data_IF_997303913902
#
_entry.id   IF_997303913902
#
_cell.length_a   1.000
_cell.length_b   1.000
_cell.length_c   1.000
_cell.angle_alpha   90.00
_cell.angle_beta   90.00
_cell.angle_gamma   90.00
#
_symmetry.space_group_name_H-M   'P 1'
#
loop_
_entity.id
_entity.type
_entity.pdbx_description
1 polymer ?
#
# COMPACT_ATOMS: atom_id res chain seq x y z
N UNK A 1 -20.04 -7.29 -2.34
CA UNK A 1 -20.90 -6.46 -2.98
C UNK A 1 -20.07 -6.87 -3.92
N UNK A 2 -20.94 -6.57 -5.40
CA UNK A 2 -20.50 -6.88 -6.31
C UNK A 2 -20.11 -5.76 -7.20
N UNK A 3 -19.10 -5.30 -7.82
CA UNK A 3 -19.01 -4.31 -8.56
C UNK A 3 -19.81 -4.26 -9.99
N UNK A 4 -20.71 -3.62 -9.95
CA UNK A 4 -21.81 -3.17 -10.80
C UNK A 4 -21.14 -2.35 -11.69
N UNK A 5 -20.62 -2.65 -13.05
CA UNK A 5 -20.58 -1.85 -14.21
C UNK A 5 -21.74 -0.96 -15.00
N UNK A 6 -21.28 0.80 -14.01
CA UNK A 6 -22.16 1.93 -14.30
C UNK A 6 -21.48 2.13 -15.84
N UNK A 7 -22.55 1.41 -17.22
CA UNK A 7 -22.04 1.96 -18.44
C UNK A 7 -22.82 3.22 -19.13
N UNK A 8 -22.36 3.88 -19.20
CA UNK A 8 -23.11 4.95 -20.07
C UNK A 8 -23.35 4.77 -21.59
N UNK A 9 -24.70 4.88 -21.98
CA UNK A 9 -24.96 4.90 -23.70
C UNK A 9 -24.40 6.38 -23.91
N UNK A 10 -23.77 6.91 -24.03
CA UNK A 10 -23.74 8.78 -24.69
C UNK A 10 -22.56 8.66 -25.33
N UNK A 11 -22.90 8.30 -26.52
CA UNK A 11 -22.32 8.23 -28.15
C UNK A 11 -21.87 9.91 -28.47
N UNK A 12 -20.48 10.29 -28.87
CA UNK A 12 -20.46 11.67 -28.31
C UNK A 12 -20.01 11.27 -29.99
N UNK A 13 -19.17 10.91 -30.12
CA UNK A 13 -18.37 10.22 -31.57
C UNK A 13 -18.43 8.95 -32.37
N UNK A 14 -19.43 8.94 -33.19
CA UNK A 14 -19.88 8.07 -33.90
C UNK A 14 -19.27 7.88 -34.67
N UNK A 15 -18.58 6.18 -34.54
CA UNK A 15 -17.33 5.71 -35.50
C UNK A 15 -18.37 4.45 -36.41
N UNK A 16 -17.57 4.55 -37.89
CA UNK A 16 -18.23 3.61 -38.79
C UNK A 16 -17.71 2.38 -38.83
N UNK A 17 -18.57 1.58 -39.72
CA UNK A 17 -18.40 0.23 -39.85
C UNK A 17 -16.45 -0.19 -40.26
N UNK A 18 -16.22 0.55 -41.07
CA UNK A 18 -14.84 0.45 -41.75
C UNK A 18 -13.66 0.97 -40.48
N UNK A 19 -14.23 1.95 -39.85
CA UNK A 19 -13.00 2.58 -38.80
C UNK A 19 -12.81 0.95 -37.93
N UNK A 20 -10.99 1.15 -37.97
CA UNK A 20 -10.63 0.68 -36.55
C UNK A 20 -10.68 0.79 -35.52
N UNK A 21 -11.10 -0.05 -34.54
CA UNK A 21 -11.25 0.45 -32.84
C UNK A 21 -9.96 0.30 -32.34
N UNK A 22 -9.26 1.23 -31.72
CA UNK A 22 -7.87 1.27 -30.81
C UNK A 22 -7.84 1.66 -29.31
N UNK A 23 -7.77 1.02 -28.88
CA UNK A 23 -7.76 1.82 -26.90
C UNK A 23 -6.58 1.07 -26.22
N UNK A 24 -5.83 1.99 -25.36
CA UNK A 24 -4.81 1.56 -24.74
C UNK A 24 -4.89 1.98 -23.03
N UNK A 25 -5.33 1.85 -22.04
CA UNK A 25 -4.61 2.29 -20.68
C UNK A 25 -2.92 2.56 -21.08
N UNK A 26 -2.52 3.82 -19.93
CA UNK A 26 -0.92 3.55 -19.71
C UNK A 26 -0.37 2.66 -19.14
N UNK A 27 -1.26 1.57 -18.87
CA UNK A 27 -0.56 0.70 -18.20
C UNK A 27 -0.14 -0.69 -19.20
N UNK A 28 -0.66 -0.84 -19.83
CA UNK A 28 -0.02 -1.40 -21.18
C UNK A 28 1.36 -0.99 -21.64
N UNK A 29 2.25 -1.98 -22.02
CA UNK A 29 3.59 -1.85 -22.94
C UNK A 29 3.41 -1.73 -23.96
N UNK A 30 3.74 -0.95 -25.02
CA UNK A 30 3.62 -1.04 -26.06
C UNK A 30 3.75 -2.34 -27.21
N UNK A 31 4.73 -3.01 -26.59
CA UNK A 31 5.04 -4.38 -27.73
C UNK A 31 3.92 -5.12 -26.99
N UNK A 32 3.04 -5.28 -25.74
CA UNK A 32 2.35 -5.91 -25.91
C UNK A 32 0.84 -5.52 -26.59
N UNK A 33 0.50 -4.35 -26.54
CA UNK A 33 -0.27 -3.66 -27.41
C UNK A 33 -0.04 -3.87 -29.25
N UNK A 34 0.97 -3.84 -29.05
CA UNK A 34 1.08 -4.82 -31.04
C UNK A 34 1.10 -5.85 -31.15
N UNK A 35 1.39 -6.71 -29.99
CA UNK A 35 0.86 -8.48 -30.28
C UNK A 35 -0.65 -8.03 -30.20
N UNK A 36 -1.31 -7.75 -29.59
CA UNK A 36 -2.84 -7.80 -29.71
C UNK A 36 -3.17 -7.20 -30.74
N UNK A 37 -2.72 -5.90 -31.18
CA UNK A 37 -2.75 -5.83 -32.87
C UNK A 37 -2.84 -6.62 -34.00
N UNK A 38 -1.36 -7.25 -33.64
CA UNK A 38 -1.57 -8.34 -34.48
C UNK A 38 -1.80 -9.35 -34.67
N UNK A 39 -2.79 -9.54 -33.42
CA UNK A 39 -3.79 -10.89 -32.90
C UNK A 39 -2.57 -12.30 -32.72
N UNK A 40 -1.54 -11.78 -32.25
CA UNK A 40 -0.55 -12.64 -32.22
C UNK A 40 -0.78 -13.28 -30.21
N UNK A 41 -1.00 -12.54 -29.34
CA UNK A 41 -1.75 -13.20 -28.25
C UNK A 41 -3.24 -14.03 -28.94
N UNK A 42 -3.52 -15.34 -28.54
CA UNK A 42 -4.26 -15.94 -28.35
C UNK A 42 -5.60 -15.69 -27.31
N UNK A 43 -6.78 -15.75 -27.91
CA UNK A 43 -7.91 -15.22 -27.62
C UNK A 43 -8.12 -16.22 -26.60
N UNK A 44 -8.79 -16.97 -25.76
CA UNK A 44 -9.51 -17.88 -24.49
C UNK A 44 -10.66 -17.58 -24.62
N UNK A 45 -11.24 -17.05 -24.85
CA UNK A 45 -12.71 -17.00 -24.86
C UNK A 45 -13.49 -16.00 -25.57
N UNK A 46 -14.29 -16.31 -26.24
CA UNK A 46 -15.41 -15.85 -27.46
C UNK A 46 -16.75 -15.38 -26.60
N UNK A 47 -17.28 -13.71 -26.86
CA UNK A 47 -18.11 -13.85 -26.54
C UNK A 47 -19.16 -12.94 -28.08
N UNK A 48 -20.58 -13.75 -28.19
CA UNK A 48 -20.72 -13.01 -29.44
C UNK A 48 -22.59 -12.42 -28.92
N UNK A 49 -22.50 -11.25 -29.60
CA UNK A 49 -23.40 -9.94 -29.19
C UNK A 49 -24.56 -9.87 -30.37
N UNK A 50 -23.93 -10.58 -31.76
CA UNK A 50 -24.84 -10.41 -32.82
C UNK A 50 -26.25 -10.68 -32.81
N UNK A 51 -26.78 -9.27 -33.24
CA UNK A 51 -28.74 -9.66 -33.11
C UNK A 51 -29.10 -9.16 -31.29
N UNK A 52 -28.47 -9.01 -30.73
CA UNK A 52 -28.86 -8.73 -29.17
C UNK A 52 -29.15 -7.33 -29.40
N UNK A 53 -30.19 -7.18 -28.00
CA UNK A 53 -30.69 -5.59 -28.12
C UNK A 53 -29.35 -5.58 -27.39
N UNK A 54 -29.53 -3.61 -27.12
CA UNK A 54 -28.71 -2.88 -26.79
C UNK A 54 -28.55 -3.02 -25.15
N UNK A 55 -29.53 -3.58 -24.41
CA UNK A 55 -29.67 -3.72 -23.12
C UNK A 55 -29.13 -5.61 -22.84
N UNK A 56 -29.54 -6.11 -23.30
CA UNK A 56 -29.11 -7.69 -23.38
C UNK A 56 -27.77 -7.69 -23.67
N UNK A 57 -27.51 -6.86 -24.67
CA UNK A 57 -25.81 -6.84 -24.74
C UNK A 57 -24.78 -6.28 -24.12
N UNK A 58 -25.40 -5.49 -23.25
CA UNK A 58 -24.94 -4.86 -22.12
C UNK A 58 -24.32 -5.80 -21.35
N UNK A 59 -25.86 -6.63 -20.81
CA UNK A 59 -25.84 -7.58 -19.58
C UNK A 59 -24.89 -8.76 -19.73
N UNK A 60 -24.85 -9.47 -21.27
CA UNK A 60 -24.17 -10.43 -21.71
C UNK A 60 -22.32 -10.01 -21.21
N UNK A 61 -22.04 -8.56 -21.89
CA UNK A 61 -20.78 -8.05 -22.12
C UNK A 61 -20.50 -7.88 -20.55
N UNK A 62 -20.95 -7.73 -19.90
CA UNK A 62 -20.57 -7.24 -18.26
C UNK A 62 -20.35 -9.00 -17.62
N UNK A 63 -21.53 -9.35 -17.80
CA UNK A 63 -21.58 -10.98 -17.48
C UNK A 63 -19.98 -11.95 -17.90
N UNK A 64 -20.01 -11.32 -18.87
CA UNK A 64 -18.97 -11.87 -20.05
C UNK A 64 -17.64 -12.02 -19.13
N UNK A 65 -17.03 -10.64 -19.20
CA UNK A 65 -16.18 -10.07 -18.60
C UNK A 65 -15.73 -10.31 -16.90
N UNK A 66 -16.58 -10.58 -16.39
CA UNK A 66 -16.58 -10.81 -14.61
C UNK A 66 -16.56 -12.25 -14.72
N UNK A 67 -17.11 -13.09 -15.62
CA UNK A 67 -16.80 -14.93 -15.76
C UNK A 67 -15.53 -15.05 -15.85
N UNK A 68 -15.03 -14.78 -17.38
CA UNK A 68 -13.40 -14.65 -17.40
C UNK A 68 -12.36 -14.23 -16.74
N UNK A 69 -12.89 -13.05 -16.15
CA UNK A 69 -11.87 -12.69 -15.12
C UNK A 69 -11.71 -13.84 -13.93
N UNK A 70 -12.80 -14.30 -13.51
CA UNK A 70 -12.90 -15.08 -12.21
C UNK A 70 -11.63 -16.24 -12.80
N UNK A 71 -12.44 -16.86 -14.47
CA UNK A 71 -11.73 -17.80 -14.91
C UNK A 71 -10.20 -17.20 -14.97
N UNK A 72 -9.40 -16.05 -15.03
CA UNK A 72 -8.38 -15.71 -15.34
C UNK A 72 -7.81 -15.38 -16.75
N UNK A 73 -8.87 -15.77 -17.10
CA UNK A 73 -8.17 -15.43 -18.64
C UNK A 73 -7.69 -14.23 -18.91
N UNK A 74 -6.90 -13.38 -19.89
CA UNK A 74 -6.32 -12.35 -20.49
C UNK A 74 -7.00 -11.86 -21.56
N UNK A 75 -6.69 -12.29 -22.67
CA UNK A 75 -7.19 -12.03 -23.93
C UNK A 75 -8.46 -12.49 -24.59
N UNK A 76 -9.85 -12.05 -24.96
CA UNK A 76 -11.27 -12.20 -25.32
C UNK A 76 -11.44 -11.91 -26.71
N UNK A 77 -12.22 -11.98 -26.97
CA UNK A 77 -12.40 -11.94 -28.26
C UNK A 77 -14.17 -11.46 -28.14
N UNK A 78 -14.62 -10.37 -28.78
CA UNK A 78 -16.04 -9.60 -28.33
C UNK A 78 -16.04 -9.59 -29.90
N UNK A 79 -17.68 -10.44 -30.27
CA UNK A 79 -17.98 -10.19 -31.76
C UNK A 79 -19.20 -9.74 -31.63
N UNK A 80 -19.57 -8.07 -32.26
CA UNK A 80 -20.10 -7.15 -31.96
C UNK A 80 -21.31 -7.20 -33.55
N UNK A 81 -20.58 -8.36 -34.49
CA UNK A 81 -21.32 -7.97 -35.81
C UNK A 81 -20.88 -6.21 -36.54
N UNK A 82 -21.11 -6.43 -37.97
CA UNK A 82 -21.46 -5.09 -38.87
C UNK A 82 -22.24 -5.00 -39.15
N UNK A 83 -23.80 -5.69 -38.51
CA UNK A 83 -25.43 -5.50 -38.82
C UNK A 83 -25.28 -3.89 -38.62
N UNK A 84 -25.12 -3.15 -39.82
CA UNK A 84 -26.29 -1.88 -39.96
C UNK A 84 -26.35 -1.45 -40.78
N UNK A 85 -27.92 -1.14 -40.94
CA UNK A 85 -28.29 -0.44 -42.74
C UNK A 85 -27.45 0.39 -42.86
N UNK A 86 -27.32 0.26 -44.32
CA UNK A 86 -26.22 0.75 -45.16
C UNK A 86 -25.80 2.45 -45.23
N UNK A 87 -26.73 2.72 -44.23
CA UNK A 87 -26.25 4.65 -44.28
C UNK A 87 -26.03 4.73 -42.51
N UNK A 88 -26.27 3.57 -41.56
CA UNK A 88 -25.96 4.21 -40.44
C UNK A 88 -24.52 3.73 -39.27
N UNK A 89 -24.38 4.72 -38.65
CA UNK A 89 -23.35 3.57 -37.81
C UNK A 89 -23.56 2.74 -37.29
N UNK A 90 -23.26 1.65 -36.82
CA UNK A 90 -23.43 0.35 -36.40
C UNK A 90 -23.33 0.60 -34.62
N UNK A 91 -24.75 0.58 -34.25
CA UNK A 91 -25.00 0.77 -32.93
C UNK A 91 -24.17 0.13 -31.91
N UNK A 92 -23.99 -1.43 -32.18
CA UNK A 92 -23.82 -1.87 -30.88
C UNK A 92 -21.70 -1.52 -31.03
N UNK A 93 -21.46 -1.27 -32.07
CA UNK A 93 -19.88 -1.01 -32.04
C UNK A 93 -19.44 0.04 -31.69
N UNK A 94 -20.50 1.48 -31.49
CA UNK A 94 -20.34 2.11 -30.83
C UNK A 94 -20.18 2.14 -29.31
N UNK A 95 -21.12 1.36 -28.86
CA UNK A 95 -21.36 0.97 -27.60
C UNK A 95 -20.43 0.50 -26.93
N UNK A 96 -19.90 -0.85 -27.21
CA UNK A 96 -18.77 -1.64 -27.21
C UNK A 96 -17.36 -0.50 -27.14
N UNK A 97 -17.10 0.77 -27.79
CA UNK A 97 -15.93 1.44 -27.67
C UNK A 97 -16.46 2.56 -26.56
N UNK A 98 -17.64 2.90 -26.31
CA UNK A 98 -17.76 3.50 -25.34
C UNK A 98 -17.84 2.91 -23.97
N UNK A 99 -18.29 1.53 -23.60
CA UNK A 99 -18.54 0.90 -22.28
C UNK A 99 -16.87 0.16 -22.38
N UNK A 100 -16.45 -0.67 -22.85
CA UNK A 100 -14.91 -0.59 -22.98
C UNK A 100 -14.02 -0.51 -21.63
N UNK A 101 -13.90 0.86 -22.53
CA UNK A 101 -13.07 1.94 -21.69
C UNK A 101 -13.56 2.21 -20.21
N UNK A 102 -14.69 1.72 -19.37
CA UNK A 102 -15.42 2.33 -18.48
C UNK A 102 -15.15 0.74 -17.67
N UNK A 103 -14.92 0.16 -18.02
CA UNK A 103 -14.48 -1.56 -16.85
C UNK A 103 -12.92 -1.45 -16.77
N UNK A 104 -13.02 -0.98 -15.51
CA UNK A 104 -11.32 -0.89 -14.90
C UNK A 104 -10.34 -2.07 -15.45
N UNK A 105 -11.02 -3.48 -15.59
CA UNK A 105 -10.26 -4.36 -15.42
C UNK A 105 -9.80 -4.55 -17.14
N UNK A 106 -10.47 -4.03 -17.84
CA UNK A 106 -10.24 -3.49 -18.89
C UNK A 106 -9.12 -2.89 -19.97
N UNK A 107 -7.82 -3.22 -20.47
CA UNK A 107 -6.58 -2.49 -20.13
C UNK A 107 -5.91 -1.95 -21.56
N UNK A 108 -6.43 -3.10 -22.74
CA UNK A 108 -6.50 -2.10 -24.10
C UNK A 108 -7.87 -3.28 -25.29
N UNK A 109 -7.96 -3.04 -26.10
CA UNK A 109 -8.57 -3.52 -26.94
C UNK A 109 -8.67 -2.89 -28.37
N UNK A 110 -8.62 -3.79 -29.57
CA UNK A 110 -8.26 -3.19 -30.60
C UNK A 110 -8.75 -4.38 -31.92
N UNK A 111 -9.50 -3.55 -33.01
CA UNK A 111 -10.62 -4.46 -33.80
C UNK A 111 -9.33 -5.76 -34.37
N UNK A 112 -10.38 -6.25 -34.79
CA UNK A 112 -9.81 -7.80 -34.87
C UNK A 112 -9.19 -8.32 -36.00
N UNK A 113 -8.13 -9.37 -36.38
CA UNK A 113 -7.94 -9.53 -37.70
C UNK A 113 -9.05 -9.93 -38.70
N UNK A 114 -8.92 -9.96 -40.15
CA UNK A 114 -9.90 -10.36 -40.32
C UNK A 114 -9.96 -11.83 -40.48
N UNK A 115 -9.45 -12.85 -40.24
CA UNK A 115 -9.53 -14.36 -39.36
C UNK A 115 -10.27 -14.28 -38.74
N UNK A 116 -10.54 -13.66 -37.51
CA UNK A 116 -11.41 -13.52 -36.32
C UNK A 116 -12.64 -12.78 -36.14
N UNK A 117 -13.18 -11.80 -37.52
CA UNK A 117 -14.29 -11.38 -37.75
C UNK A 117 -13.41 -9.66 -38.11
N UNK A 118 -12.91 -9.58 -37.99
CA UNK A 118 -12.31 -7.80 -38.79
C UNK A 118 -12.67 -6.97 -37.67
N UNK A 119 -13.74 -5.60 -38.55
CA UNK A 119 -13.72 -4.83 -37.93
C UNK A 119 -15.38 -4.76 -37.20
N UNK A 120 -15.81 -6.37 -37.34
CA UNK A 120 -17.44 -6.99 -36.72
C UNK A 120 -16.94 -7.42 -35.20
N UNK A 121 -15.62 -7.45 -34.86
CA UNK A 121 -14.94 -8.01 -33.13
C UNK A 121 -14.01 -6.75 -32.78
N UNK A 122 -13.73 -7.09 -31.85
CA UNK A 122 -12.63 -7.09 -31.07
C UNK A 122 -11.81 -7.92 -30.51
N UNK A 123 -10.70 -7.59 -30.27
CA UNK A 123 -10.12 -8.43 -29.02
C UNK A 123 -9.84 -7.31 -27.86
N UNK A 124 -9.85 -8.46 -26.68
CA UNK A 124 -9.95 -7.04 -25.51
C UNK A 124 -8.96 -8.09 -24.57
N UNK A 125 -7.99 -6.90 -24.10
CA UNK A 125 -6.70 -7.38 -23.20
C UNK A 125 -7.07 -6.80 -21.47
N UNK A 126 -7.40 -8.35 -20.75
CA UNK A 126 -7.84 -7.82 -19.40
C UNK A 126 -6.91 -7.71 -18.57
N UNK A 127 -6.91 -7.03 -17.21
CA UNK A 127 -5.83 -7.05 -16.58
C UNK A 127 -5.56 -8.39 -15.72
N UNK A 128 -4.24 -8.34 -15.95
CA UNK A 128 -3.70 -9.89 -14.80
C UNK A 128 -3.84 -9.44 -13.33
N UNK A 129 -4.77 -10.49 -12.93
CA UNK A 129 -5.33 -10.39 -11.38
C UNK A 129 -3.52 -10.59 -10.93
N UNK A 130 -2.86 -9.71 -9.96
CA UNK A 130 -2.01 -9.86 -9.72
C UNK A 130 -1.81 -11.24 -8.16
N UNK A 131 -1.09 -12.57 -8.47
CA UNK A 131 -0.91 -13.04 -7.78
C UNK A 131 -0.16 -12.22 -7.16
N UNK A 132 -0.38 -11.88 -5.78
CA UNK A 132 0.48 -11.76 -4.56
C UNK A 132 1.25 -13.05 -4.83
N UNK A 133 2.81 -13.15 -4.56
CA UNK A 133 3.45 -13.89 -4.71
C UNK A 133 2.84 -15.22 -3.51
N UNK A 134 2.56 -16.28 -3.90
CA UNK A 134 2.04 -17.56 -3.34
C UNK A 134 3.22 -18.16 -2.56
N UNK A 135 3.72 -17.81 -2.85
CA UNK A 135 5.88 -18.12 -2.32
C UNK A 135 6.37 -17.22 -1.73
N UNK A 136 5.86 -16.70 -0.36
CA UNK A 136 6.92 -15.60 0.15
C UNK A 136 8.01 -16.76 0.16
N UNK A 137 8.95 -15.87 0.09
CA UNK A 137 10.60 -16.14 -0.25
C UNK A 137 10.79 -16.91 0.66
N UNK A 138 11.24 -18.65 0.53
CA UNK A 138 11.49 -19.46 1.90
C UNK A 138 12.77 -18.95 2.57
N UNK A 139 12.09 -18.76 3.74
CA UNK A 139 12.75 -17.79 4.77
C UNK A 139 14.26 -18.81 5.03
N UNK A 140 15.17 -18.28 4.18
CA UNK A 140 16.38 -18.70 4.30
C UNK A 140 17.22 -17.24 5.22
N UNK A 141 16.64 -17.27 6.54
CA UNK A 141 16.98 -16.31 7.45
C UNK A 141 16.03 -15.25 8.21
N UNK A 142 15.81 -14.75 9.34
CA UNK A 142 15.01 -14.31 10.13
C UNK A 142 14.55 -12.87 9.55
N UNK A 143 14.36 -12.55 8.29
CA UNK A 143 13.78 -10.85 7.69
C UNK A 143 12.36 -11.16 7.19
N UNK A 144 11.99 -9.85 8.01
CA UNK A 144 10.35 -9.44 8.16
C UNK A 144 10.80 -8.84 6.90
N UNK A 145 9.19 -8.98 5.97
CA UNK A 145 8.84 -8.31 4.75
C UNK A 145 9.08 -7.11 5.00
N UNK A 146 9.08 -6.36 6.37
CA UNK A 146 9.09 -4.97 6.23
C UNK A 146 10.62 -4.20 5.69
N UNK A 147 10.67 -3.21 4.85
CA UNK A 147 12.20 -2.91 4.31
C UNK A 147 12.78 -2.39 5.54
N UNK A 148 13.69 -3.07 6.03
CA UNK A 148 14.50 -2.80 7.06
C UNK A 148 15.24 -1.96 6.46
N UNK A 149 15.54 -0.54 6.89
CA UNK A 149 16.60 0.62 6.00
C UNK A 149 17.75 -0.12 6.03
N UNK A 150 17.78 -0.47 5.07
CA UNK A 150 19.98 -0.62 4.72
C UNK A 150 20.51 -0.21 5.03
N UNK A 151 21.67 -0.07 5.78
CA UNK A 151 22.72 0.63 5.56
C UNK A 151 23.29 1.45 3.98
N UNK A 152 22.72 1.25 3.31
CA UNK A 152 23.02 2.17 2.23
C UNK A 152 21.52 3.38 2.24
N UNK A 153 20.74 2.59 2.52
CA UNK A 153 19.32 3.96 3.07
C UNK A 153 19.87 4.77 3.82
N UNK A 154 20.76 4.03 4.94
CA UNK A 154 20.58 5.18 5.99
C UNK A 154 21.96 5.72 5.79
N UNK A 155 23.07 5.76 5.26
CA UNK A 155 24.09 6.38 4.89
C UNK A 155 23.34 7.49 3.55
N UNK A 156 22.57 7.53 2.82
CA UNK A 156 21.68 7.88 1.67
C UNK A 156 21.36 8.90 2.40
N UNK A 157 20.49 8.63 3.44
CA UNK A 157 19.74 9.23 4.46
C UNK A 157 20.41 10.50 5.51
N UNK A 158 21.72 10.07 5.48
CA UNK A 158 22.44 10.70 6.21
C UNK A 158 23.54 12.03 5.86
N UNK A 159 23.77 12.02 4.28
CA UNK A 159 24.48 12.29 3.45
C UNK A 159 23.27 13.78 2.78
N UNK A 160 21.99 13.36 2.68
CA UNK A 160 20.98 14.27 2.33
C UNK A 160 21.09 15.12 3.39
N UNK A 161 20.79 14.82 4.69
CA UNK A 161 20.58 15.30 5.87
C UNK A 161 22.15 16.27 6.00
N UNK A 162 23.62 16.33 5.71
CA UNK A 162 24.72 16.52 5.93
C UNK A 162 24.49 17.73 4.53
N UNK A 163 23.91 17.32 3.81
CA UNK A 163 24.00 18.06 2.50
C UNK A 163 22.85 19.25 2.29
N UNK A 164 22.16 19.39 4.17
CA UNK A 164 20.79 20.17 4.00
C UNK A 164 19.46 20.49 3.06
N UNK A 165 19.42 19.15 2.55
CA UNK A 165 18.26 18.93 1.33
C UNK A 165 16.71 18.83 1.92
N UNK A 166 16.83 18.88 3.01
CA UNK A 166 15.25 18.81 4.11
C UNK A 166 14.87 20.00 4.89
N UNK A 167 14.48 20.61 4.27
CA UNK A 167 13.62 21.77 4.99
C UNK A 167 12.40 21.24 5.22
N UNK A 168 12.60 21.20 6.53
CA UNK A 168 11.08 20.84 7.24
C UNK A 168 9.76 21.74 7.30
N UNK A 169 8.91 21.52 6.68
CA UNK A 169 8.15 22.34 6.88
C UNK A 169 7.05 22.20 8.16
N UNK A 170 6.96 23.44 8.63
CA UNK A 170 6.29 23.56 9.83
C UNK A 170 4.95 22.93 9.89
N UNK A 171 4.20 22.48 10.41
CA UNK A 171 2.98 21.79 10.67
C UNK A 171 2.35 22.85 11.48
N UNK A 172 1.01 23.70 11.29
CA UNK A 172 0.40 24.24 12.21
C UNK A 172 -0.38 23.08 12.92
N UNK A 173 -0.25 22.99 13.88
CA UNK A 173 -1.16 22.22 14.83
C UNK A 173 -2.90 22.97 14.92
N UNK A 174 -3.64 22.04 14.80
CA UNK A 174 -4.78 22.21 14.63
C UNK A 174 -5.41 22.09 16.29
N UNK A 175 -6.32 23.25 16.72
CA UNK A 175 -6.50 23.23 18.04
C UNK A 175 -7.53 22.53 18.23
N UNK A 176 -7.47 21.36 19.33
CA UNK A 176 -8.39 20.63 19.88
C UNK A 176 -9.65 20.99 21.10
N UNK A 177 -10.59 20.95 20.71
CA UNK A 177 -11.15 21.46 21.61
C UNK A 177 -11.59 20.97 23.16
N UNK A 178 -11.36 21.12 24.24
CA UNK A 178 -11.42 20.86 25.53
C UNK A 178 -12.40 19.98 26.52
N UNK A 179 -13.22 18.87 25.41
CA UNK A 179 -13.78 17.91 25.78
C UNK A 179 -13.10 16.24 26.11
N UNK A 180 -12.94 16.18 27.56
CA UNK A 180 -12.32 14.61 28.21
C UNK A 180 -13.74 14.26 27.69
N UNK A 181 -13.34 12.71 26.92
CA UNK A 181 -13.80 11.61 27.09
C UNK A 181 -14.00 10.44 27.87
N UNK A 182 -15.31 10.22 28.46
CA UNK A 182 -15.24 9.12 29.41
C UNK A 182 -14.44 7.84 29.42
N UNK A 183 -13.66 7.22 30.28
CA UNK A 183 -12.84 6.27 30.09
C UNK A 183 -13.53 4.96 29.63
N UNK A 184 -14.15 4.15 29.26
CA UNK A 184 -14.33 3.08 28.83
C UNK A 184 -14.00 1.57 29.52
N UNK A 185 -14.24 0.31 30.20
CA UNK A 185 -13.55 -0.54 30.85
C UNK A 185 -11.79 -1.03 31.03
N UNK A 186 -11.71 -0.61 29.76
CA UNK A 186 -10.11 -0.93 29.55
C UNK A 186 -9.26 0.32 30.23
N UNK A 187 -9.92 0.79 31.03
CA UNK A 187 -9.20 2.01 32.24
C UNK A 187 -8.82 1.34 33.23
N UNK A 188 -9.99 0.31 33.43
CA UNK A 188 -9.40 -0.44 34.74
C UNK A 188 -8.34 -1.13 34.70
N UNK A 189 -7.71 -1.61 33.38
CA UNK A 189 -6.47 -2.45 33.22
C UNK A 189 -5.37 -1.64 32.73
N UNK A 190 -5.68 -0.71 32.57
CA UNK A 190 -4.21 0.30 33.05
C UNK A 190 -3.76 1.29 33.75
N UNK A 191 -4.87 1.17 35.30
CA UNK A 191 -4.85 1.15 36.36
C UNK A 191 -3.60 0.27 37.04
N UNK A 192 -3.72 -1.23 36.51
CA UNK A 192 -3.57 -2.44 37.37
C UNK A 192 -1.71 -2.36 36.34
N UNK A 193 -1.72 -1.88 35.38
CA UNK A 193 0.00 -1.71 35.17
C UNK A 193 0.39 -0.52 35.50
N UNK A 194 -0.08 0.41 36.00
CA UNK A 194 0.64 1.36 36.96
C UNK A 194 1.22 1.15 38.35
N UNK A 195 -0.28 0.01 38.92
CA UNK A 195 0.38 -0.59 40.79
C UNK A 195 1.51 -2.03 40.33
N UNK A 196 1.63 -2.22 39.82
CA UNK A 196 2.67 -3.09 39.09
C UNK A 196 4.00 -2.67 39.81
N UNK A 197 5.15 -3.44 40.57
CA UNK A 197 6.19 -3.22 41.60
C UNK A 197 7.38 -2.76 40.62
N UNK A 198 7.37 -3.57 39.44
CA UNK A 198 8.52 -3.29 38.16
C UNK A 198 8.89 -2.32 37.86
N UNK A 199 6.99 -1.47 37.33
CA UNK A 199 7.42 -0.21 36.69
C UNK A 199 7.40 1.26 37.56
N UNK A 200 7.27 0.28 38.75
CA UNK A 200 7.46 2.37 39.70
C UNK A 200 8.95 2.40 39.48
N UNK A 201 9.61 1.67 39.43
CA UNK A 201 10.91 1.43 39.11
C UNK A 201 11.42 1.99 38.15
N UNK A 202 10.48 3.15 37.12
CA UNK A 202 11.45 3.64 35.76
C UNK A 202 12.25 4.47 36.17
N UNK A 203 13.46 3.91 36.81
CA UNK A 203 14.76 4.46 37.71
C UNK A 203 15.44 5.39 35.80
N UNK A 204 15.38 6.53 36.75
CA UNK A 204 16.05 7.59 35.23
C UNK A 204 17.46 7.77 34.88
N UNK A 205 17.46 7.51 33.48
CA UNK A 205 18.60 6.95 32.90
C UNK A 205 20.02 8.17 33.00
N UNK A 206 19.35 9.43 33.92
CA UNK A 206 20.17 10.89 33.87
C UNK A 206 20.50 11.44 32.68
N UNK A 207 19.83 11.92 31.77
CA UNK A 207 20.08 12.55 29.95
C UNK A 207 18.77 13.40 30.16
N UNK A 208 18.49 14.17 31.29
CA UNK A 208 17.63 15.63 30.96
C UNK A 208 18.08 16.58 32.22
N UNK A 209 19.14 17.49 32.51
CA UNK A 209 19.09 18.48 33.42
C UNK A 209 18.36 19.67 33.77
N UNK A 210 17.38 19.45 32.55
CA UNK A 210 16.24 20.43 33.16
C UNK A 210 14.77 19.57 33.70
N UNK A 211 14.56 18.57 33.75
CA UNK A 211 13.42 18.38 34.66
C UNK A 211 13.40 17.74 35.69
N UNK A 212 14.93 17.62 36.69
CA UNK A 212 14.84 17.95 38.21
C UNK A 212 15.95 18.73 38.41
N UNK A 213 16.11 19.77 38.70
CA UNK A 213 17.40 20.67 39.13
C UNK A 213 17.76 20.43 40.34
N UNK A 214 19.44 19.88 40.55
CA UNK A 214 20.09 19.60 41.71
C UNK A 214 19.36 20.53 43.31
N UNK A 215 19.26 20.08 43.92
CA UNK A 215 18.95 20.75 45.15
C UNK A 215 20.00 21.41 45.75
N UNK A 216 19.57 22.20 46.21
CA UNK A 216 20.88 23.33 46.84
C UNK A 216 21.78 22.89 48.34
N UNK A 217 22.87 23.37 47.94
CA UNK A 217 24.18 23.04 49.04
C UNK A 217 23.51 23.45 50.21
N UNK A 218 23.62 22.66 50.97
CA UNK A 218 23.63 22.54 52.86
C UNK A 218 21.86 22.35 53.48
N UNK A 219 21.27 21.43 52.46
CA UNK A 219 20.46 21.03 52.66
C UNK A 219 20.82 19.35 52.52
N UNK A 220 19.37 18.93 53.65
CA UNK A 220 19.68 17.58 53.79
C UNK A 220 18.82 16.69 53.15
N UNK A 221 18.02 17.39 51.72
CA UNK A 221 17.48 16.70 50.53
C UNK A 221 19.18 16.49 49.73
N UNK A 222 19.93 17.68 49.53
CA UNK A 222 21.19 17.28 48.83
C UNK A 222 21.91 15.57 49.31
N UNK A 223 21.97 15.88 50.85
CA UNK A 223 22.94 14.72 51.06
C UNK A 223 22.25 13.40 51.01
N UNK A 224 20.58 13.04 50.75
CA UNK A 224 19.89 12.06 50.26
C UNK A 224 20.20 11.79 48.60
N UNK A 225 20.08 12.96 47.81
CA UNK A 225 20.34 13.09 46.81
C UNK A 225 21.76 12.65 46.36
N UNK A 226 22.91 12.95 46.91
CA UNK A 226 24.33 12.59 46.59
C UNK A 226 24.42 11.10 47.48
N UNK A 227 23.87 10.58 47.99
CA UNK A 227 23.93 8.84 48.39
C UNK A 227 22.88 8.27 47.51
N UNK A 228 21.77 8.29 46.65
CA UNK A 228 20.85 7.95 46.30
C UNK A 228 21.73 8.08 45.05
N UNK A 229 21.95 8.78 44.20
CA UNK A 229 22.89 8.41 43.24
C UNK A 229 24.10 7.83 43.11
N UNK A 230 25.07 7.60 44.48
CA UNK A 230 26.20 6.66 44.96
C UNK A 230 25.31 5.53 44.37
N UNK A 231 24.09 5.26 45.29
CA UNK A 231 23.81 4.23 45.65
C UNK A 231 23.04 3.12 43.98
N UNK A 232 22.80 4.16 43.15
CA UNK A 232 22.40 4.03 41.94
C UNK A 232 23.51 3.89 40.86
N UNK A 233 24.83 4.23 41.06
CA UNK A 233 25.67 3.75 40.38
C UNK A 233 26.34 2.78 40.48
N UNK A 234 26.12 2.35 42.25
CA UNK A 234 27.16 0.84 42.58
C UNK A 234 26.26 -0.23 42.07
N UNK A 235 24.86 0.09 42.40
CA UNK A 235 23.66 -0.63 41.60
C UNK A 235 24.10 -1.27 39.97
N UNK A 236 24.18 0.24 39.26
CA UNK A 236 24.66 -0.16 38.02
C UNK A 236 25.44 -0.52 38.10
N UNK A 237 26.57 -0.97 38.45
CA UNK A 237 28.11 -1.53 38.45
C UNK A 237 27.96 -2.86 38.49
N UNK A 238 27.16 -3.24 39.51
CA UNK A 238 26.66 -4.64 39.93
C UNK A 238 26.14 -5.46 38.97
N UNK A 239 25.17 -5.18 38.15
CA UNK A 239 24.46 -5.41 36.98
C UNK A 239 25.26 -5.36 36.25
N UNK A 240 26.08 -4.13 35.53
CA UNK A 240 27.16 -4.61 34.67
C UNK A 240 28.30 -5.59 35.01
N UNK A 241 28.35 -5.94 36.00
CA UNK A 241 29.12 -7.89 36.63
C UNK A 241 30.23 -6.80 37.14
N UNK A 242 29.97 -5.70 37.10
CA UNK A 242 31.66 -4.95 37.66
C UNK A 242 31.45 -5.20 39.36
N UNK A 243 32.06 -6.33 40.07
CA UNK A 243 31.68 -6.17 42.00
C UNK A 243 32.41 -5.38 42.49
N UNK A 244 32.81 -4.33 44.00
CA UNK A 244 33.35 -3.98 43.90
C UNK A 244 34.21 -4.53 44.88
N UNK A 245 35.44 -4.66 44.79
CA UNK A 245 36.41 -5.56 45.17
C UNK A 245 36.61 -5.17 46.83
N UNK A 246 35.98 -5.65 47.45
CA UNK A 246 36.01 -5.72 49.15
C UNK A 246 37.89 -5.80 49.38
N UNK A 247 38.22 -5.17 49.71
CA UNK A 247 40.19 -5.38 50.53
C UNK A 247 39.67 -5.03 51.95
N UNK A 248 40.05 -6.66 52.19
CA UNK A 248 40.02 -6.63 54.19
C UNK A 248 41.50 -6.02 54.57
N UNK A 249 42.20 -5.08 54.07
CA UNK A 249 43.36 -4.41 54.46
C UNK A 249 43.26 -3.31 55.11
N UNK A 250 43.13 -3.20 56.69
CA UNK A 250 43.32 -2.04 57.64
C UNK A 250 43.99 -1.05 56.70
N UNK A 251 43.57 0.18 56.47
CA UNK A 251 43.65 1.13 56.00
C UNK A 251 45.10 2.00 57.07
N UNK A 252 46.37 2.32 56.65
CA UNK A 252 47.31 3.02 57.43
C UNK A 252 46.66 4.08 57.93
N UNK A 253 46.92 4.39 59.20
CA UNK A 253 47.00 6.04 59.73
C UNK A 253 48.00 6.63 59.00
N UNK A 254 47.62 7.66 58.47
CA UNK A 254 48.92 8.50 58.12
C UNK A 254 49.40 9.34 59.17
N UNK A 255 50.40 9.70 59.15
CA UNK A 255 50.97 11.10 60.15
C UNK A 255 50.21 11.81 60.37
#
# INVERSE_FOLDING_TARGET
>A
MADEYYLSDDIEDAVFSDTTLSYATSGVSEQRFRELKNGTIHWEAQLDLRGLKTEAAREALTQFIRTQLQNRKQCLLIIHGTDSPKKAPPLLKNLINRWLPQINEVMAFHSAKPKDGGSGAVYVLLKKKAELPRRLPKAGGDGSFLVAETKAMERKRRLAEQQGERQIAPVKAREHSDVEPQPGPEGELQNSILQHPVLDSQRFDGIDPNLNPEPPLNTEARREFDNEKREQEQEKQLRLGNMPKFTTAPTPRGP
#
